data_IF_687671794844
#
_entry.id   IF_687671794844
#
_cell.length_a   1.000
_cell.length_b   1.000
_cell.length_c   1.000
_cell.angle_alpha   90.00
_cell.angle_beta   90.00
_cell.angle_gamma   90.00
#
_symmetry.space_group_name_H-M   'P 1'
#
loop_
_entity.id
_entity.type
_entity.pdbx_description
1 polymer ?
#
# COMPACT_ATOMS: atom_id res chain seq x y z
N UNK A 1 2.59 -8.59 31.64
CA UNK A 1 4.63 -8.38 30.50
C UNK A 1 3.48 -9.47 29.35
N UNK A 2 2.95 -9.17 28.44
CA UNK A 2 2.45 -10.04 27.19
C UNK A 2 3.75 -10.01 26.53
N UNK A 3 4.01 -11.47 25.99
CA UNK A 3 5.10 -12.25 25.02
C UNK A 3 4.41 -11.71 23.62
N UNK A 4 4.97 -11.29 22.81
CA UNK A 4 5.11 -10.97 21.80
C UNK A 4 5.24 -12.42 20.53
N UNK A 5 4.42 -13.36 20.02
CA UNK A 5 4.77 -13.92 19.44
C UNK A 5 5.59 -13.90 18.20
N UNK A 6 6.41 -14.59 17.73
CA UNK A 6 6.75 -14.12 16.40
C UNK A 6 6.67 -14.52 15.31
N UNK A 7 6.37 -13.19 14.67
CA UNK A 7 5.81 -12.97 13.35
C UNK A 7 6.66 -13.62 12.72
N UNK A 8 6.87 -15.01 11.46
CA UNK A 8 7.47 -15.61 10.69
C UNK A 8 8.04 -14.01 9.74
N UNK A 9 9.36 -13.67 9.37
CA UNK A 9 9.82 -12.85 8.67
C UNK A 9 9.51 -13.56 6.68
N UNK A 10 8.97 -12.86 6.18
CA UNK A 10 8.93 -13.08 4.75
C UNK A 10 10.12 -13.40 4.31
N UNK A 11 10.72 -14.50 3.84
CA UNK A 11 12.27 -14.27 3.18
C UNK A 11 11.91 -13.48 1.68
N UNK A 12 12.43 -12.93 1.01
CA UNK A 12 12.61 -11.77 -0.25
C UNK A 12 13.56 -12.68 -0.98
N UNK A 13 13.48 -13.72 -2.12
CA UNK A 13 14.24 -14.15 -2.83
C UNK A 13 14.83 -13.24 -4.09
N UNK A 14 14.75 -12.32 -4.12
CA UNK A 14 15.57 -11.75 -4.79
C UNK A 14 15.76 -11.32 -6.03
N UNK A 15 14.20 -11.92 -7.09
CA UNK A 15 14.42 -12.34 -8.60
C UNK A 15 13.46 -11.14 -9.02
N UNK A 16 12.59 -10.35 -8.45
CA UNK A 16 11.29 -9.79 -8.83
C UNK A 16 11.67 -8.08 -8.46
N UNK A 17 11.30 -7.39 -9.14
CA UNK A 17 11.19 -6.13 -9.04
C UNK A 17 10.40 -5.96 -8.02
N UNK A 18 10.26 -5.48 -6.73
CA UNK A 18 9.39 -5.86 -5.34
C UNK A 18 7.77 -5.56 -5.90
N UNK A 19 7.58 -6.67 -6.03
CA UNK A 19 5.82 -6.94 -6.15
C UNK A 19 5.68 -7.78 -4.69
N UNK A 20 5.21 -7.10 -3.63
CA UNK A 20 5.19 -7.70 -2.29
C UNK A 20 3.76 -8.04 -2.75
N UNK A 21 2.82 -9.05 -3.17
CA UNK A 21 1.38 -8.94 -2.99
C UNK A 21 0.80 -9.78 -1.43
N UNK A 22 0.69 -8.83 -0.81
CA UNK A 22 0.25 -9.26 1.06
C UNK A 22 -0.34 -10.39 0.74
N UNK A 23 0.00 -11.02 1.54
CA UNK A 23 -0.89 -12.43 1.50
C UNK A 23 -2.41 -11.50 1.64
N UNK A 24 -3.49 -12.53 1.05
CA UNK A 24 -4.96 -11.85 1.39
C UNK A 24 -5.32 -12.35 2.86
N UNK A 25 -5.66 -11.71 3.66
CA UNK A 25 -5.87 -11.75 5.36
C UNK A 25 -6.46 -13.09 5.16
N UNK A 26 -6.22 -14.25 5.97
CA UNK A 26 -7.07 -15.22 6.03
C UNK A 26 -8.37 -14.77 5.71
N UNK A 27 -9.31 -15.11 5.21
CA UNK A 27 -10.79 -14.85 5.54
C UNK A 27 -11.14 -15.34 6.90
N UNK A 28 -10.79 -13.96 7.37
CA UNK A 28 -11.62 -14.64 8.88
C UNK A 28 -12.91 -14.64 8.50
N UNK A 29 -13.65 -15.13 8.92
CA UNK A 29 -15.29 -15.72 8.87
C UNK A 29 -15.45 -14.47 9.01
N UNK A 30 -16.21 -13.65 8.28
CA UNK A 30 -16.73 -12.50 8.17
C UNK A 30 -18.38 -13.14 8.82
N UNK A 31 -18.93 -12.46 10.35
CA UNK A 31 -20.13 -12.95 10.43
C UNK A 31 -21.26 -12.63 9.67
N UNK A 32 -22.32 -14.13 9.16
CA UNK A 32 -22.67 -13.51 9.04
C UNK A 32 -23.95 -12.26 8.45
N UNK A 33 -24.12 -11.67 10.05
CA UNK A 33 -24.68 -10.55 10.39
C UNK A 33 -24.01 -9.46 10.09
N UNK A 34 -24.19 -8.55 9.27
CA UNK A 34 -23.66 -7.37 9.31
C UNK A 34 -23.68 -6.15 9.96
N UNK A 35 -24.59 -6.32 10.94
CA UNK A 35 -24.57 -5.36 12.02
C UNK A 35 -24.24 -5.06 13.43
N UNK A 36 -23.54 -6.31 13.71
CA UNK A 36 -22.80 -6.35 15.37
C UNK A 36 -22.00 -7.09 15.17
N UNK A 37 -20.64 -6.65 15.17
CA UNK A 37 -19.76 -7.27 15.30
C UNK A 37 -18.67 -7.88 13.95
N UNK A 38 -19.42 -7.20 12.74
CA UNK A 38 -18.66 -7.27 11.48
C UNK A 38 -17.18 -6.86 11.15
N UNK A 39 -16.66 -7.49 10.94
CA UNK A 39 -15.01 -6.64 10.58
C UNK A 39 -15.00 -6.37 8.46
N UNK A 40 -14.68 -5.48 8.45
CA UNK A 40 -14.82 -4.89 7.36
C UNK A 40 -13.75 -3.99 6.88
N UNK A 41 -13.50 -4.46 5.52
CA UNK A 41 -12.02 -3.55 5.11
C UNK A 41 -12.63 -2.04 4.92
N UNK A 42 -11.46 -1.54 5.47
CA UNK A 42 -12.21 0.18 5.20
C UNK A 42 -10.96 0.78 4.71
N UNK A 43 -9.95 0.50 4.44
CA UNK A 43 -8.64 1.30 3.84
C UNK A 43 -7.54 -0.13 3.09
N UNK A 44 -6.61 -0.15 2.75
CA UNK A 44 -5.36 -0.58 2.29
C UNK A 44 -4.43 0.49 2.50
N UNK A 45 -3.05 -0.28 2.90
CA UNK A 45 -1.71 0.33 3.31
C UNK A 45 -0.85 -0.53 2.90
N UNK A 46 0.30 0.07 2.26
CA UNK A 46 1.82 -0.69 1.77
C UNK A 46 2.68 0.49 2.06
N UNK A 47 4.02 -0.18 1.97
CA UNK A 47 5.49 0.78 2.31
C UNK A 47 5.99 0.43 0.59
N UNK A 48 6.47 1.20 0.08
CA UNK A 48 7.67 1.67 -0.99
C UNK A 48 9.01 0.96 -0.15
N UNK A 49 9.65 0.02 -0.96
CA UNK A 49 10.63 -0.06 -0.45
C UNK A 49 11.81 0.91 -1.11
N UNK A 50 13.19 1.21 -0.51
CA UNK A 50 13.91 2.17 -1.13
C UNK A 50 14.34 1.39 -2.46
N UNK A 51 14.56 2.77 -3.50
CA UNK A 51 15.45 2.72 -4.44
C UNK A 51 16.80 2.63 -4.68
N UNK A 52 17.29 1.98 -3.63
CA UNK A 52 19.26 2.00 -3.51
C UNK A 52 20.05 1.47 -4.58
N UNK A 53 19.56 0.52 -5.36
CA UNK A 53 20.49 -0.08 -6.36
C UNK A 53 19.24 0.39 -8.31
N UNK A 54 18.48 1.30 -7.75
CA UNK A 54 18.29 1.63 -9.07
C UNK A 54 19.37 2.96 -9.45
N UNK A 55 19.51 3.15 -10.58
CA UNK A 55 20.48 4.18 -11.26
C UNK A 55 20.43 5.55 -10.54
N UNK A 56 21.01 6.57 -10.41
CA UNK A 56 20.54 7.91 -10.16
C UNK A 56 19.59 8.68 -11.21
N UNK A 57 19.79 8.37 -12.39
CA UNK A 57 19.13 9.18 -13.43
C UNK A 57 17.88 8.24 -13.22
N UNK A 58 17.30 7.06 -13.23
CA UNK A 58 15.90 6.52 -12.80
C UNK A 58 15.02 7.64 -12.02
N UNK A 59 13.94 7.37 -12.63
CA UNK A 59 13.11 8.15 -11.84
C UNK A 59 11.48 7.72 -11.84
N UNK A 60 10.62 7.73 -10.65
CA UNK A 60 9.29 7.68 -11.18
C UNK A 60 8.64 8.66 -10.09
N UNK A 61 6.92 8.69 -10.64
CA UNK A 61 6.15 10.13 -9.65
C UNK A 61 6.46 8.97 -8.06
N UNK A 62 6.12 10.45 -7.24
CA UNK A 62 5.88 9.47 -5.71
C UNK A 62 4.35 9.30 -5.38
N UNK A 63 4.23 8.36 -4.85
CA UNK A 63 2.46 7.72 -4.44
C UNK A 63 2.92 6.31 -4.97
N UNK A 64 1.18 6.04 -5.41
CA UNK A 64 0.89 4.59 -5.86
C UNK A 64 0.85 4.65 -7.35
N UNK A 65 1.57 4.06 -7.54
CA UNK A 65 1.56 3.22 -9.25
C UNK A 65 0.40 2.71 -9.27
N UNK A 66 0.01 2.71 -11.07
CA UNK A 66 -0.96 2.38 -11.07
C UNK A 66 -1.35 0.89 -11.16
N UNK A 67 -0.15 -0.01 -10.65
CA UNK A 67 -0.70 -1.43 -9.87
C UNK A 67 -1.36 -1.53 -8.64
N UNK A 68 -0.98 -0.46 -7.93
CA UNK A 68 -1.64 -0.20 -6.51
C UNK A 68 -2.87 0.09 -6.61
N UNK A 69 -3.23 1.24 -7.92
CA UNK A 69 -4.68 1.49 -7.92
C UNK A 69 -5.11 0.52 -8.84
N UNK A 70 -4.66 -0.36 -9.50
CA UNK A 70 -5.49 -1.30 -9.76
C UNK A 70 -5.27 -2.40 -8.97
N UNK A 71 -4.76 -2.54 -8.22
CA UNK A 71 -5.32 -3.36 -6.77
C UNK A 71 -5.77 -2.92 -5.73
N UNK A 72 -6.19 -1.71 -5.43
CA UNK A 72 -6.56 -1.22 -4.55
C UNK A 72 -7.51 -0.42 -4.67
N UNK A 73 -8.02 0.71 -4.44
CA UNK A 73 -8.20 1.97 -4.87
C UNK A 73 -9.73 1.71 -5.75
N UNK A 74 -9.00 1.22 -6.95
CA UNK A 74 -10.15 0.94 -8.22
C UNK A 74 -11.02 -0.13 -8.25
N UNK A 75 -10.46 -1.38 -8.19
CA UNK A 75 -10.99 -2.36 -8.26
C UNK A 75 -11.71 -2.62 -6.88
N UNK A 76 -11.25 -2.22 -5.62
CA UNK A 76 -12.13 -2.37 -4.32
C UNK A 76 -13.03 -1.77 -3.80
N UNK A 77 -12.82 -0.23 -4.03
CA UNK A 77 -14.00 0.71 -3.53
C UNK A 77 -13.42 1.10 -2.06
N UNK A 78 -12.30 1.49 -1.51
CA UNK A 78 -11.89 1.30 -0.31
C UNK A 78 -10.41 2.90 -0.23
N UNK A 79 -10.30 3.63 0.14
CA UNK A 79 -9.16 3.99 0.25
C UNK A 79 -7.78 3.38 0.56
N UNK A 80 -6.69 3.90 -0.69
CA UNK A 80 -5.34 3.63 -0.45
C UNK A 80 -4.13 4.52 0.36
N UNK A 81 -3.77 3.92 1.29
CA UNK A 81 -2.45 4.87 1.46
C UNK A 81 -1.54 4.15 1.39
N UNK A 82 -0.38 4.75 0.42
CA UNK A 82 0.80 4.32 0.43
C UNK A 82 2.17 5.35 1.47
N UNK A 83 3.01 4.49 1.95
CA UNK A 83 3.81 5.11 2.61
C UNK A 83 5.29 5.02 2.04
N UNK A 84 5.71 6.58 0.93
CA UNK A 84 6.34 6.44 -0.04
C UNK A 84 7.46 7.74 0.54
N UNK A 85 8.49 7.56 -0.03
CA UNK A 85 9.63 8.48 0.17
C UNK A 85 9.61 9.93 -0.60
N UNK A 86 9.80 10.60 0.07
CA UNK A 86 9.52 12.04 -0.10
C UNK A 86 10.51 12.47 -1.53
N UNK A 87 9.83 12.65 -2.70
CA UNK A 87 10.38 13.04 -3.94
C UNK A 87 11.11 14.75 -3.95
N UNK A 88 11.47 15.39 -5.31
CA UNK A 88 11.78 16.52 -5.32
C UNK A 88 10.38 16.72 -6.71
N UNK A 89 10.32 18.05 -6.71
CA UNK A 89 9.09 18.36 -7.51
C UNK A 89 9.78 19.01 -8.78
N UNK A 90 9.35 18.33 -9.75
CA UNK A 90 9.85 18.45 -11.74
C UNK A 90 9.18 19.69 -11.87
N UNK A 91 9.73 20.70 -12.44
CA UNK A 91 8.87 21.89 -13.24
C UNK A 91 8.00 21.18 -14.29
N UNK A 92 8.76 20.26 -15.44
CA UNK A 92 8.56 19.66 -16.60
C UNK A 92 7.53 18.81 -16.74
N UNK A 93 6.99 18.01 -15.35
CA UNK A 93 6.41 16.98 -15.34
C UNK A 93 5.26 17.38 -14.52
N UNK A 94 5.42 18.08 -13.96
CA UNK A 94 4.26 19.34 -12.74
C UNK A 94 4.02 18.50 -11.96
N UNK A 95 5.26 17.49 -11.27
CA UNK A 95 4.87 16.14 -10.27
C UNK A 95 5.86 16.35 -9.40
N UNK A 96 5.85 15.27 -8.22
CA UNK A 96 6.97 15.25 -7.31
C UNK A 96 7.33 13.56 -7.88
N UNK A 97 8.25 13.69 -8.48
CA UNK A 97 9.45 12.18 -8.82
C UNK A 97 10.57 12.16 -7.69
N UNK A 98 10.17 10.54 -7.34
CA UNK A 98 11.19 10.27 -6.87
C UNK A 98 12.51 9.34 -7.63
N UNK A 99 13.46 9.73 -7.14
CA UNK A 99 15.19 9.13 -8.01
C UNK A 99 15.29 8.24 -7.20
N UNK A 100 16.34 7.18 -8.43
CA UNK A 100 17.07 6.11 -7.75
C UNK A 100 17.86 6.53 -6.75
N UNK A 101 18.79 5.68 -6.11
CA UNK A 101 19.78 5.84 -4.94
C UNK A 101 19.29 6.13 -3.61
N UNK A 102 17.88 6.21 -3.31
CA UNK A 102 17.41 6.45 -1.99
C UNK A 102 17.24 5.93 -0.87
N UNK A 103 17.79 5.69 0.30
CA UNK A 103 18.01 4.96 1.45
C UNK A 103 16.80 4.76 2.34
N UNK A 104 17.18 3.50 2.90
CA UNK A 104 16.20 3.25 3.67
C UNK A 104 15.59 4.25 4.83
N UNK A 105 16.78 5.45 5.46
CA UNK A 105 16.53 6.18 6.20
C UNK A 105 15.32 7.85 5.80
N UNK A 106 15.97 8.07 4.56
CA UNK A 106 15.51 8.83 3.90
C UNK A 106 13.78 9.63 3.81
N UNK A 107 13.21 10.74 4.33
CA UNK A 107 12.35 10.92 4.66
C UNK A 107 11.41 10.69 3.73
N UNK A 108 9.79 10.03 4.59
CA UNK A 108 8.58 9.54 3.48
C UNK A 108 7.42 10.13 4.50
N UNK A 109 6.50 10.20 3.11
CA UNK A 109 5.12 10.19 4.28
C UNK A 109 4.10 9.39 3.40
N UNK A 110 3.12 9.92 4.06
CA UNK A 110 1.75 8.94 3.24
C UNK A 110 1.26 9.83 2.69
N UNK A 111 1.26 8.91 1.12
CA UNK A 111 0.49 9.59 -0.07
C UNK A 111 -1.05 8.87 -0.21
N UNK A 112 -2.30 9.55 0.07
CA UNK A 112 -3.05 9.12 0.09
C UNK A 112 -4.25 9.19 -1.54
N UNK A 113 -4.84 8.24 -1.98
CA UNK A 113 -5.74 8.29 -3.47
C UNK A 113 -6.80 6.84 -2.97
N UNK A 114 -7.66 7.69 -3.95
CA UNK A 114 -9.02 6.75 -4.11
C UNK A 114 -10.24 7.62 -3.43
N UNK A 115 -11.39 7.23 -2.70
CA UNK A 115 -12.54 7.23 -2.21
C UNK A 115 -12.30 7.38 -1.13
N UNK A 116 -13.25 9.20 -0.32
CA UNK A 116 -12.99 9.60 0.84
C UNK A 116 -13.18 8.87 1.84
N UNK A 117 -14.37 8.06 1.60
CA UNK A 117 -15.30 7.12 2.65
C UNK A 117 -15.58 6.02 2.07
N UNK A 118 -15.46 4.72 2.96
CA UNK A 118 -15.94 3.86 2.48
C UNK A 118 -17.63 3.81 3.07
N UNK A 119 -18.59 2.91 2.51
CA UNK A 119 -20.24 3.12 2.65
C UNK A 119 -19.74 1.83 3.80
N UNK A 120 -20.49 0.99 4.57
CA UNK A 120 -20.87 -0.07 5.15
C UNK A 120 -21.56 -0.80 4.40
N UNK A 121 -20.40 -2.35 4.29
CA UNK A 121 -21.49 -3.25 3.33
C UNK A 121 -23.06 -3.33 3.46
N UNK A 122 -23.98 -3.82 2.77
CA UNK A 122 -25.56 -3.86 3.00
C UNK A 122 -25.57 -5.68 3.56
N UNK A 123 -24.62 -6.26 3.08
CA UNK A 123 -24.33 -7.60 3.25
C UNK A 123 -23.14 -8.18 3.30
N UNK A 124 -22.84 -9.48 3.31
CA UNK A 124 -21.59 -10.01 3.69
C UNK A 124 -21.05 -10.35 2.05
N UNK A 125 -21.28 -9.85 1.30
CA UNK A 125 -21.22 -10.56 0.00
C UNK A 125 -21.04 -9.31 -0.98
N UNK A 126 -21.07 -8.08 -0.29
CA UNK A 126 -21.11 -6.57 -1.19
C UNK A 126 -19.21 -6.25 -1.37
N UNK A 127 -18.54 -6.81 -1.98
CA UNK A 127 -17.14 -6.82 -1.68
C UNK A 127 -16.58 -6.65 -3.68
#
# INVERSE_FOLDING_TARGET
MGTIESLTLVENNGKDGGHISPSVPKKVKQSESPLEHGYYRVAYFHTHTPWKNCPENSRRPVGPSDKDREWGSDSKNAPLFVYDYKGKYDLYTETCLLLGGHELNDPAEVVYVGIDRCRTPRNAYEY
#
